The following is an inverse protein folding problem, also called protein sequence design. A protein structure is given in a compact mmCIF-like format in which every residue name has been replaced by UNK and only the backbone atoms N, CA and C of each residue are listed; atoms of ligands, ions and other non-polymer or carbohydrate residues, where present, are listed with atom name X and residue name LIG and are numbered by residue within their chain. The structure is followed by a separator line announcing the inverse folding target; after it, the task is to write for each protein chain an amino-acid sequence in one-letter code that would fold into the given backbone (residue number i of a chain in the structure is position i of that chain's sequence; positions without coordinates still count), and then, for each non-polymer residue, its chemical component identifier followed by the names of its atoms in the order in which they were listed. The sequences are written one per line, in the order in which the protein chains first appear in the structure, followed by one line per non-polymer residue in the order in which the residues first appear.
data_IF_437802771316
#
_entry.id   IF_437802771316
#
_cell.length_a   1.000
_cell.length_b   1.000
_cell.length_c   1.000
_cell.angle_alpha   90.00
_cell.angle_beta   90.00
_cell.angle_gamma   90.00
#
_symmetry.space_group_name_H-M   'P 1'
#
loop_
_entity.id
_entity.type
_entity.pdbx_description
1 polymer ?
#
# COMPACT_ATOMS: atom_id res chain seq x y z
N UNK A 1 -18.91 -4.10 9.47
CA UNK A 1 -17.57 -3.99 9.19
C UNK A 1 -17.07 -2.67 8.91
N UNK A 2 -16.53 -2.23 9.93
CA UNK A 2 -16.34 -0.91 9.91
C UNK A 2 -14.66 -0.52 9.18
N UNK A 3 -14.12 0.53 8.41
CA UNK A 3 -13.33 1.04 8.29
C UNK A 3 -12.60 1.87 8.96
N UNK A 4 -11.28 2.61 9.30
CA UNK A 4 -10.18 3.02 9.87
C UNK A 4 -9.62 3.37 8.56
N UNK A 5 -9.19 4.87 8.68
CA UNK A 5 -7.87 5.39 7.37
C UNK A 5 -7.00 5.26 8.64
N UNK A 6 -5.73 5.36 8.04
CA UNK A 6 -4.44 5.76 8.37
C UNK A 6 -3.58 6.46 7.03
N UNK A 7 -2.97 7.75 7.23
CA UNK A 7 -2.22 8.66 6.99
C UNK A 7 -1.04 8.89 7.60
N UNK A 8 0.44 9.29 6.91
CA UNK A 8 1.26 9.74 7.47
C UNK A 8 1.40 10.89 6.39
N UNK A 9 1.74 11.88 7.55
CA UNK A 9 2.04 13.13 6.81
C UNK A 9 3.77 13.52 7.26
N UNK A 10 4.42 14.15 6.16
CA UNK A 10 5.42 15.22 5.95
C UNK A 10 5.20 16.75 6.29
N UNK A 11 4.14 16.72 5.38
CA UNK A 11 3.42 18.17 5.60
C UNK A 11 2.13 18.14 5.09
N UNK A 12 1.69 18.50 6.82
CA UNK A 12 0.00 18.28 6.65
C UNK A 12 -0.79 19.41 5.59
N UNK A 13 -0.35 20.75 5.42
CA UNK A 13 -0.65 21.95 4.49
C UNK A 13 -1.08 21.06 3.31
N UNK A 14 0.20 21.01 2.34
CA UNK A 14 0.41 20.57 1.27
C UNK A 14 -1.23 19.44 0.22
N UNK A 15 -1.21 18.62 2.05
CA UNK A 15 -1.87 17.59 1.23
C UNK A 15 -3.29 17.78 2.01
N UNK A 16 -3.63 18.65 2.58
CA UNK A 16 -4.90 18.88 3.00
C UNK A 16 -6.29 18.54 2.83
N UNK A 17 -6.49 19.28 1.40
CA UNK A 17 -7.80 19.01 0.53
C UNK A 17 -8.07 17.40 -0.03
N UNK A 18 -6.67 16.50 0.51
CA UNK A 18 -6.97 15.07 0.51
C UNK A 18 -7.52 14.64 1.11
N UNK A 19 -6.96 14.50 2.51
CA UNK A 19 -7.16 13.52 3.73
C UNK A 19 -8.70 14.12 4.43
N UNK A 20 -9.02 15.69 4.08
CA UNK A 20 -10.40 16.32 4.70
C UNK A 20 -11.62 15.45 3.63
N UNK A 21 -12.10 15.09 3.08
CA UNK A 21 -12.94 14.77 1.90
C UNK A 21 -12.33 12.78 2.67
N UNK A 22 -11.80 12.43 3.22
CA UNK A 22 -11.76 11.35 3.85
C UNK A 22 -12.23 11.08 4.80
N UNK A 23 -11.74 12.27 5.98
CA UNK A 23 -12.59 12.16 7.13
C UNK A 23 -14.23 12.17 6.94
N UNK A 24 -14.64 12.35 6.40
CA UNK A 24 -16.03 12.54 6.02
C UNK A 24 -16.56 11.35 5.53
N UNK A 25 -15.79 10.22 5.05
CA UNK A 25 -16.28 8.92 5.14
C UNK A 25 -15.67 7.86 5.81
N UNK A 26 -14.88 7.82 6.44
CA UNK A 26 -14.26 6.87 7.99
C UNK A 26 -13.39 7.57 8.50
N UNK A 27 -13.44 7.33 9.90
CA UNK A 27 -12.41 7.64 10.78
C UNK A 27 -11.17 7.89 10.35
N UNK A 28 -10.27 9.15 10.81
CA UNK A 28 -9.05 9.48 10.30
C UNK A 28 -7.92 9.09 11.11
N UNK A 29 -6.90 8.59 11.08
CA UNK A 29 -5.80 8.10 12.28
C UNK A 29 -4.23 9.34 11.47
N UNK A 30 -3.86 9.93 11.53
CA UNK A 30 -2.80 10.80 11.02
C UNK A 30 -1.41 10.22 11.90
N UNK A 31 -0.44 10.19 11.21
CA UNK A 31 0.32 10.67 11.92
C UNK A 31 1.71 10.70 11.13
N UNK A 32 2.71 12.13 12.30
CA UNK A 32 2.99 13.12 11.46
C UNK A 32 4.68 13.00 12.19
N UNK A 33 5.47 13.25 11.37
CA UNK A 33 7.27 12.77 11.62
C UNK A 33 7.76 12.57 10.46
N UNK A 34 9.02 12.87 10.38
CA UNK A 34 10.05 12.45 9.53
C UNK A 34 10.59 11.21 9.78
N UNK A 35 9.90 9.81 9.27
CA UNK A 35 10.16 8.50 10.00
C UNK A 35 10.29 7.49 8.62
N UNK A 36 9.38 7.61 8.03
CA UNK A 36 9.07 6.67 6.71
C UNK A 36 7.62 5.97 6.79
N UNK A 37 7.09 6.06 5.59
CA UNK A 37 5.82 5.41 5.83
C UNK A 37 5.67 4.17 6.71
N UNK A 38 6.04 2.96 6.79
CA UNK A 38 6.57 1.86 7.64
C UNK A 38 6.39 2.13 8.81
N UNK A 39 6.76 2.77 9.32
CA UNK A 39 6.46 3.05 11.04
C UNK A 39 5.90 3.76 11.32
N UNK A 40 5.29 4.84 10.34
CA UNK A 40 4.21 5.64 10.70
C UNK A 40 2.86 5.10 10.32
N UNK A 41 2.90 4.00 9.28
CA UNK A 41 1.81 3.44 9.37
C UNK A 41 1.57 2.29 10.45
N UNK A 42 2.99 1.91 10.63
CA UNK A 42 3.13 1.11 11.85
C UNK A 42 1.70 1.46 13.01
N UNK A 43 2.18 2.74 13.33
CA UNK A 43 1.89 3.73 14.48
C UNK A 43 0.65 3.83 14.61
N UNK A 44 0.32 4.55 13.22
CA UNK A 44 -1.33 4.70 12.69
C UNK A 44 -2.11 3.14 12.90
N UNK A 45 -1.90 2.30 12.19
CA UNK A 45 -2.59 0.79 12.97
C UNK A 45 -2.98 0.20 13.94
N UNK A 46 -1.80 0.51 14.98
CA UNK A 46 -2.27 0.32 16.35
C UNK A 46 -2.90 1.60 17.21
N UNK A 47 -2.87 2.69 16.74
CA UNK A 47 -3.98 3.75 17.06
C UNK A 47 -5.24 3.76 16.61
N UNK A 48 -5.29 3.12 15.51
CA UNK A 48 -6.47 3.19 14.88
C UNK A 48 -7.12 1.90 15.54
N UNK A 49 -6.26 0.57 15.56
CA UNK A 49 -6.96 -0.40 16.20
C UNK A 49 -7.77 -0.32 17.12
N UNK A 50 -6.73 0.52 18.22
CA UNK A 50 -7.08 0.68 19.53
C UNK A 50 -8.73 1.94 19.91
N UNK A 51 -8.46 2.63 18.80
CA UNK A 51 -9.74 3.62 19.05
C UNK A 51 -10.96 3.26 18.21
N UNK A 52 -10.72 2.66 16.99
CA UNK A 52 -11.69 2.72 16.37
C UNK A 52 -12.24 1.12 15.75
N UNK A 53 -11.60 0.07 15.82
CA UNK A 53 -11.50 -1.29 15.20
C UNK A 53 -11.71 -2.46 16.40
N UNK A 54 -12.11 -3.74 15.98
CA UNK A 54 -12.23 -4.70 16.39
C UNK A 54 -11.53 -5.81 15.47
N UNK A 55 -11.64 -6.59 16.36
CA UNK A 55 -10.41 -8.22 14.97
C UNK A 55 -11.18 -8.12 13.31
N UNK A 56 -12.00 -7.81 13.18
CA UNK A 56 -12.51 -8.08 11.67
C UNK A 56 -12.95 -6.75 10.79
N UNK A 57 -12.60 -6.16 11.77
CA UNK A 57 -12.74 -4.25 10.68
C UNK A 57 -11.33 -3.88 9.65
N UNK A 58 -11.87 -3.21 9.01
CA UNK A 58 -10.55 -2.82 8.16
C UNK A 58 -9.47 -1.61 8.38
N UNK A 59 -8.49 -1.46 8.11
CA UNK A 59 -8.22 -0.27 7.92
C UNK A 59 -7.38 0.01 6.66
N UNK A 60 -7.23 0.88 6.27
CA UNK A 60 -7.04 2.13 5.24
C UNK A 60 -6.06 3.09 4.99
N UNK A 61 -4.63 2.14 4.71
CA UNK A 61 -3.13 2.69 4.99
C UNK A 61 -3.14 4.04 3.54
N UNK A 62 -3.61 4.89 3.36
CA UNK A 62 -3.69 6.15 2.53
C UNK A 62 -2.33 7.10 2.30
N UNK A 63 -1.71 6.66 1.17
CA UNK A 63 -0.44 8.11 0.62
C UNK A 63 -1.37 10.00 1.27
N UNK A 64 -1.00 10.44 1.54
CA UNK A 64 -1.31 11.93 1.65
C UNK A 64 -1.82 12.88 0.77
N UNK A 65 -1.12 12.08 -0.63
CA UNK A 65 -1.57 12.68 -2.20
C UNK A 65 -2.65 12.42 -2.75
N UNK A 66 -3.25 11.35 -2.32
CA UNK A 66 -4.24 10.59 -3.19
C UNK A 66 -6.01 11.24 -2.92
N UNK A 67 -5.78 11.39 -3.88
CA UNK A 67 -7.72 12.42 -4.25
C UNK A 67 -7.97 10.89 -4.41
N UNK A 68 -9.33 10.61 -3.97
CA UNK A 68 -10.17 9.48 -4.38
C UNK A 68 -11.64 10.01 -5.01
N UNK A 69 -11.91 9.87 -5.96
CA UNK A 69 -13.33 10.64 -6.45
C UNK A 69 -13.95 10.11 -6.23
N UNK A 70 -15.54 10.88 -6.03
CA UNK A 70 -16.62 9.94 -6.36
C UNK A 70 -16.97 8.93 -6.79
N UNK A 71 -17.61 7.89 -6.61
CA UNK A 71 -17.65 6.89 -7.55
C UNK A 71 -18.50 6.87 -8.64
N UNK A 72 -18.17 6.01 -9.47
CA UNK A 72 -18.80 6.01 -11.03
C UNK A 72 -20.26 5.71 -11.15
N UNK A 73 -20.43 4.96 -9.91
CA UNK A 73 -22.08 5.00 -8.88
C UNK A 73 -22.56 5.53 -8.20
N UNK A 74 -22.87 6.62 -8.25
CA UNK A 74 -23.16 8.08 -7.14
C UNK A 74 -23.86 7.30 -5.98
N UNK A 75 -24.48 6.31 -6.01
CA UNK A 75 -25.05 5.79 -5.00
C UNK A 75 -24.16 4.66 -4.11
N UNK A 76 -23.17 4.88 -4.31
CA UNK A 76 -22.36 4.49 -3.27
C UNK A 76 -20.93 4.74 -3.21
N UNK A 77 -20.23 5.62 -2.11
CA UNK A 77 -18.81 5.92 -1.63
C UNK A 77 -18.18 5.11 -1.44
N UNK A 78 -16.82 5.08 -2.03
CA UNK A 78 -15.35 4.07 -2.10
C UNK A 78 -15.75 3.02 -0.78
N UNK A 79 -15.45 3.66 0.54
CA UNK A 79 -16.01 2.35 2.04
C UNK A 79 -16.83 1.52 1.47
N UNK A 80 -18.37 1.94 1.31
CA UNK A 80 -19.03 0.69 0.22
C UNK A 80 -18.02 -0.57 -0.36
N UNK A 81 -17.83 0.30 -1.53
CA UNK A 81 -16.94 -0.75 -2.51
C UNK A 81 -16.51 -1.54 -1.89
N UNK A 82 -15.32 -1.08 -1.03
CA UNK A 82 -14.52 -1.87 -0.09
C UNK A 82 -14.83 -3.01 0.77
N UNK A 83 -15.53 -1.94 1.48
CA UNK A 83 -16.40 -3.34 2.23
C UNK A 83 -17.49 -4.48 1.21
N UNK A 84 -17.57 -4.07 0.90
CA UNK A 84 -18.47 -5.56 -0.66
C UNK A 84 -17.34 -6.35 -0.50
N UNK A 85 -16.46 -5.43 -1.53
CA UNK A 85 -15.06 -6.61 -2.14
C UNK A 85 -14.40 -7.77 -0.96
N UNK A 86 -14.85 -6.64 0.83
CA UNK A 86 -14.25 -8.11 1.30
C UNK A 86 -15.51 -8.66 2.08
N UNK A 87 -16.57 -8.64 2.06
CA UNK A 87 -17.64 -8.92 2.53
C UNK A 87 -17.99 -10.08 1.44
N UNK A 88 -17.97 -10.23 -0.28
CA UNK A 88 -17.80 -10.97 -1.19
C UNK A 88 -17.13 -12.49 -1.20
N UNK A 89 -15.30 -11.90 -0.77
CA UNK A 89 -14.59 -12.71 -1.14
C UNK A 89 -14.13 -13.10 0.81
N UNK A 90 -14.00 -13.70 1.60
CA UNK A 90 -13.47 -14.63 2.69
C UNK A 90 -11.94 -14.64 2.36
N UNK A 91 -11.66 -14.74 1.40
CA UNK A 91 -10.04 -14.90 1.57
C UNK A 91 -8.96 -13.55 1.08
N UNK A 92 -9.99 -12.79 0.45
CA UNK A 92 -9.42 -11.35 0.23
C UNK A 92 -8.94 -11.11 1.58
N UNK A 93 -7.84 -10.59 1.73
CA UNK A 93 -6.45 -10.05 3.10
C UNK A 93 -5.97 -8.81 2.75
N UNK A 94 -5.78 -8.36 1.74
CA UNK A 94 -5.44 -6.79 1.05
C UNK A 94 -5.84 -6.15 -0.02
N UNK A 95 -6.67 -5.60 -0.29
CA UNK A 95 -7.20 -4.57 -1.47
C UNK A 95 -6.65 -3.13 -1.78
N UNK A 96 -6.53 -2.29 -2.88
CA UNK A 96 -6.30 -1.14 -2.89
C UNK A 96 -6.58 -0.99 -4.71
N UNK A 97 -6.21 0.56 -4.89
CA UNK A 97 -6.70 1.14 -6.04
C UNK A 97 -6.09 0.90 -6.94
N UNK A 98 -4.77 0.55 -6.95
CA UNK A 98 -3.70 0.35 -8.11
C UNK A 98 -2.55 -0.86 -7.84
N UNK A 99 -2.21 -1.73 -8.12
CA UNK A 99 -1.83 -3.18 -8.62
C UNK A 99 -1.64 -3.63 -9.79
N UNK A 100 -0.29 -4.35 -9.74
CA UNK A 100 0.17 -5.78 -10.58
C UNK A 100 -0.09 -6.93 -10.88
N UNK A 101 -0.21 -7.35 -12.08
CA UNK A 101 -0.92 -8.89 -11.75
C UNK A 101 0.26 -9.86 -11.84
N UNK A 102 2.08 -9.23 -11.68
CA UNK A 102 3.08 -10.14 -11.09
C UNK A 102 4.19 -9.15 -10.34
N UNK A 103 4.30 -9.92 -9.57
CA UNK A 103 6.21 -9.68 -8.54
C UNK A 103 7.00 -10.68 -8.71
N UNK A 104 7.85 -9.51 -9.17
CA UNK A 104 9.08 -10.32 -9.19
C UNK A 104 9.23 -11.07 -10.90
N UNK A 105 10.80 -11.25 -10.84
CA UNK A 105 11.46 -12.04 -12.32
C UNK A 105 11.38 -13.53 -12.26
N UNK A 106 11.20 -14.51 -12.78
CA UNK A 106 11.26 -16.18 -13.11
C UNK A 106 12.41 -16.32 -11.85
N UNK A 107 13.38 -15.44 -12.96
CA UNK A 107 14.80 -15.73 -12.63
C UNK A 107 15.52 -15.14 -11.39
N UNK A 108 14.35 -14.31 -10.59
CA UNK A 108 14.93 -13.64 -9.16
C UNK A 108 15.95 -14.51 -8.29
N UNK A 109 15.49 -15.65 -8.62
CA UNK A 109 16.74 -16.73 -7.79
C UNK A 109 17.39 -17.64 -8.07
N UNK A 110 17.78 -17.58 -9.72
CA UNK A 110 19.13 -17.98 -10.43
C UNK A 110 20.19 -17.01 -10.33
N UNK A 111 19.91 -16.03 -10.59
CA UNK A 111 21.05 -15.02 -10.27
C UNK A 111 21.41 -14.42 -9.00
N UNK A 112 22.55 -13.39 -8.64
CA UNK A 112 23.10 -12.54 -7.70
C UNK A 112 21.89 -11.69 -7.80
N UNK A 113 21.62 -11.24 -6.46
CA UNK A 113 20.52 -10.44 -6.11
C UNK A 113 20.73 -8.87 -6.99
N UNK A 114 19.69 -8.65 -7.40
CA UNK A 114 19.19 -7.34 -8.48
C UNK A 114 18.18 -6.73 -7.93
N UNK A 115 18.31 -5.71 -7.21
CA UNK A 115 16.72 -5.43 -6.76
C UNK A 115 16.24 -4.64 -7.77
N UNK A 116 16.18 -4.75 -9.55
CA UNK A 116 15.38 -4.55 -10.25
C UNK A 116 14.13 -6.28 -10.54
N UNK A 117 14.96 -7.16 -10.29
CA UNK A 117 14.47 -8.54 -9.98
C UNK A 117 13.15 -8.47 -9.51
N UNK A 118 12.40 -7.64 -8.49
CA UNK A 118 11.71 -7.48 -7.70
C UNK A 118 10.44 -6.47 -8.42
N UNK A 119 10.37 -6.47 -9.94
CA UNK A 119 9.97 -5.18 -10.82
C UNK A 119 8.39 -6.03 -10.66
N UNK A 120 7.68 -4.96 -10.57
CA UNK A 120 5.88 -5.17 -11.04
C UNK A 120 5.48 -5.29 -12.10
N UNK A 121 5.05 -6.12 -12.64
CA UNK A 121 4.41 -6.72 -14.02
C UNK A 121 2.98 -6.66 -14.52
N UNK A 122 2.39 -6.01 -15.88
CA UNK A 122 1.22 -5.96 -15.82
C UNK A 122 0.25 -4.91 -14.71
N UNK A 123 0.94 -3.68 -14.52
CA UNK A 123 0.23 -2.34 -13.74
C UNK A 123 -1.47 -2.30 -13.89
N UNK A 124 -2.37 -2.52 -13.24
CA UNK A 124 -3.85 -2.09 -13.10
C UNK A 124 -3.67 -1.10 -12.79
N UNK A 125 -5.06 -0.05 -12.71
CA UNK A 125 -5.65 1.03 -11.60
C UNK A 125 -6.52 1.60 -12.77
N UNK A 126 -7.75 2.34 -11.70
CA UNK A 126 -8.40 3.33 -12.24
C UNK A 126 -7.90 5.12 -12.08
N UNK A 127 -6.32 4.88 -11.40
CA UNK A 127 -5.95 6.62 -11.74
C UNK A 127 -6.54 6.89 -13.29
N UNK A 128 -6.67 8.59 -12.61
CA UNK A 128 -7.47 9.49 -13.54
C UNK A 128 -5.79 9.39 -14.90
N UNK A 129 -4.64 8.90 -14.71
CA UNK A 129 -3.85 8.36 -15.70
C UNK A 129 -3.42 6.92 -15.62
N UNK A 130 -4.21 6.31 -15.50
CA UNK A 130 -3.93 4.72 -15.63
C UNK A 130 -2.99 3.99 -17.22
N UNK A 131 -4.17 4.52 -17.87
CA UNK A 131 -2.76 4.23 -19.48
C UNK A 131 -1.43 4.44 -19.64
N UNK A 132 -1.16 5.76 -18.92
CA UNK A 132 0.53 6.09 -18.68
C UNK A 132 1.21 5.21 -17.77
N UNK A 133 0.72 3.88 -17.20
CA UNK A 133 1.62 3.29 -16.04
C UNK A 133 1.40 1.99 -15.97
N UNK A 134 -0.61 1.61 -17.02
CA UNK A 134 -0.33 0.17 -17.49
C UNK A 134 -1.97 0.17 -18.24
N UNK A 135 -2.65 -0.49 -17.48
CA UNK A 135 -4.44 -0.25 -17.94
C UNK A 135 -5.00 -0.35 -17.04
N UNK A 136 -6.47 0.17 -17.49
CA UNK A 136 -7.57 0.32 -16.24
C UNK A 136 -8.27 -0.67 -16.81
N UNK A 137 -8.93 -0.62 -15.04
CA UNK A 137 -10.15 -1.99 -15.43
C UNK A 137 -11.40 -1.71 -14.88
N UNK A 138 -12.29 -2.38 -15.04
CA UNK A 138 -14.09 -2.05 -14.35
C UNK A 138 -14.36 -2.90 -13.22
N UNK A 139 -13.82 -4.23 -12.70
CA UNK A 139 -13.93 -5.03 -11.81
C UNK A 139 -13.05 -4.93 -11.35
N UNK A 140 -13.55 -5.61 -9.74
CA UNK A 140 -12.67 -5.81 -8.67
C UNK A 140 -11.74 -7.26 -9.23
N UNK A 141 -10.34 -7.18 -9.42
CA UNK A 141 -9.25 -8.19 -10.18
C UNK A 141 -8.13 -8.74 -9.38
N UNK A 142 -7.92 -9.47 -8.93
CA UNK A 142 -7.00 -10.33 -8.34
C UNK A 142 -5.71 -9.54 -8.51
N UNK A 143 -4.28 -9.69 -8.36
CA UNK A 143 -3.07 -9.24 -8.67
C UNK A 143 -1.94 -9.94 -7.65
N UNK A 144 -0.84 -9.40 -7.52
CA UNK A 144 0.38 -10.03 -6.96
C UNK A 144 0.08 -9.73 -6.01
N UNK A 145 0.22 -7.95 -6.28
CA UNK A 145 0.80 -6.99 -5.24
C UNK A 145 0.19 -4.98 -5.35
N UNK A 146 -0.22 -4.50 -5.00
CA UNK A 146 -0.53 -2.90 -4.73
C UNK A 146 0.19 -2.42 -5.02
N UNK A 147 0.51 -1.13 -5.21
CA UNK A 147 0.66 0.12 -4.76
C UNK A 147 0.67 0.78 -3.42
N UNK A 148 1.87 1.44 -2.90
CA UNK A 148 1.82 1.46 -1.70
C UNK A 148 0.75 3.02 -1.18
N UNK A 149 0.68 3.69 -2.55
CA UNK A 149 -0.65 4.67 -2.62
C UNK A 149 -1.86 4.54 -1.87
N UNK A 150 -2.40 3.28 -1.96
CA UNK A 150 -3.58 2.75 -0.90
C UNK A 150 -3.16 1.28 -1.12
N UNK A 151 -3.43 0.84 0.31
CA UNK A 151 -3.22 -0.48 0.91
C UNK A 151 -4.65 -0.31 1.43
N UNK A 152 -5.19 -1.36 1.94
CA UNK A 152 -6.70 -1.78 2.37
C UNK A 152 -6.64 -3.24 2.72
N UNK A 153 -6.84 -3.56 4.21
CA UNK A 153 -6.46 -4.85 4.45
C UNK A 153 -7.21 -4.93 6.19
N UNK A 154 -7.55 -6.26 6.75
CA UNK A 154 -8.08 -6.75 7.93
C UNK A 154 -7.17 -5.71 8.57
N UNK A 155 -7.42 -5.52 9.96
CA UNK A 155 -6.94 -5.06 11.09
C UNK A 155 -5.35 -5.64 11.56
N UNK A 156 -5.72 -7.10 12.13
CA UNK A 156 -4.99 -7.92 11.89
C UNK A 156 -4.03 -8.52 10.94
N UNK A 157 -3.99 -8.35 9.72
CA UNK A 157 -2.79 -8.61 9.19
C UNK A 157 -2.28 -7.11 8.24
N UNK A 158 -2.88 -6.08 8.81
CA UNK A 158 -2.24 -4.93 8.69
C UNK A 158 -1.26 -4.61 9.67
N UNK A 159 -1.69 -4.98 11.15
CA UNK A 159 -0.83 -4.62 11.92
C UNK A 159 0.59 -5.70 12.02
N UNK A 160 -0.11 -7.18 11.49
CA UNK A 160 1.11 -8.21 11.85
C UNK A 160 2.43 -7.96 10.54
N UNK A 161 1.59 -7.32 9.14
CA UNK A 161 2.67 -6.69 8.40
C UNK A 161 3.46 -5.99 8.51
N UNK A 162 2.96 -4.71 9.09
CA UNK A 162 3.58 -3.36 9.53
C UNK A 162 4.42 -3.52 10.14
N UNK A 163 4.66 -4.74 11.65
CA UNK A 163 4.99 -5.37 12.82
C UNK A 163 6.25 -5.93 11.82
N UNK A 164 6.48 -7.18 10.95
CA UNK A 164 7.05 -7.57 10.25
C UNK A 164 8.04 -6.65 10.06
N UNK A 165 7.61 -5.75 9.15
CA UNK A 165 8.69 -4.85 8.12
C UNK A 165 9.36 -3.82 8.71
N UNK A 166 8.75 -3.63 10.29
CA UNK A 166 9.71 -2.83 10.96
C UNK A 166 10.47 -3.72 11.34
N UNK A 167 10.51 -4.71 11.88
CA UNK A 167 11.57 -6.00 12.49
C UNK A 167 12.54 -6.03 11.41
N UNK A 168 12.16 -6.30 10.00
CA UNK A 168 13.05 -5.84 9.03
C UNK A 168 13.96 -4.85 8.74
N UNK A 169 13.75 -4.17 9.37
CA UNK A 169 13.90 -2.37 9.14
C UNK A 169 13.99 -1.66 7.95
N UNK A 170 12.61 -2.12 7.22
CA UNK A 170 12.17 -1.62 5.99
C UNK A 170 11.54 -0.19 6.90
N UNK A 171 11.66 0.58 5.74
CA UNK A 171 11.13 2.48 6.40
C UNK A 171 10.38 2.65 4.91
N UNK A 172 10.18 2.36 3.83
CA UNK A 172 10.00 3.54 2.57
C UNK A 172 9.53 2.40 1.59
N UNK A 173 11.19 1.85 1.02
CA UNK A 173 10.28 1.41 -0.30
C UNK A 173 9.78 0.27 -0.33
N UNK A 174 9.11 -0.36 -1.41
CA UNK A 174 8.49 -1.85 -1.25
C UNK A 174 7.65 -1.88 -0.27
N UNK A 175 7.31 -1.53 0.93
CA UNK A 175 6.49 -2.52 1.50
C UNK A 175 5.44 -2.74 1.12
N UNK A 176 4.93 -2.46 0.13
CA UNK A 176 3.92 -2.89 -0.69
C UNK A 176 3.58 -4.11 -1.31
N UNK A 177 4.89 -4.56 -2.20
CA UNK A 177 5.19 -5.65 -2.53
C UNK A 177 5.49 -6.76 -1.35
N UNK A 178 6.20 -6.17 -0.38
CA UNK A 178 6.17 -6.84 0.35
C UNK A 178 4.50 -7.63 1.42
N UNK A 179 3.80 -6.44 1.61
CA UNK A 179 2.56 -6.84 1.72
C UNK A 179 1.72 -8.00 0.95
N UNK A 180 2.09 -7.69 -0.55
CA UNK A 180 1.23 -8.38 -1.19
C UNK A 180 2.33 -10.02 -1.06
N UNK A 181 3.49 -10.53 -1.15
CA UNK A 181 3.58 -11.56 -0.90
C UNK A 181 3.61 -12.04 0.60
N UNK A 182 3.39 -11.07 1.75
CA UNK A 182 2.88 -11.60 2.78
C UNK A 182 1.39 -12.11 3.12
N UNK A 183 0.34 -11.53 2.06
CA UNK A 183 -0.64 -12.30 1.80
C UNK A 183 -0.97 -13.71 1.30
N UNK A 184 0.23 -13.66 0.04
CA UNK A 184 0.46 -14.67 -0.68
C UNK A 184 0.72 -16.22 0.72
N UNK A 185 1.66 -15.61 1.36
CA UNK A 185 2.36 -16.73 2.42
C UNK A 185 0.97 -17.32 3.21
N UNK A 186 0.52 -15.95 3.63
CA UNK A 186 -0.34 -16.73 4.34
C UNK A 186 -1.67 -17.34 3.64
N UNK A 187 -1.66 -17.16 2.46
CA UNK A 187 -2.85 -18.35 1.92
C UNK A 187 -4.08 -17.40 1.03
N UNK A 188 -3.91 -15.86 1.04
CA UNK A 188 -4.95 -14.81 1.31
C UNK A 188 -4.85 -14.85 -0.35
N UNK A 189 -5.25 -13.78 -0.52
CA UNK A 189 -5.50 -12.94 -2.15
C UNK A 189 -5.71 -11.25 -1.72
N UNK A 190 -5.35 -10.90 -3.15
CA UNK A 190 -4.86 -9.38 -2.81
C UNK A 190 -5.72 -9.01 -4.46
N UNK A 191 -6.31 -8.00 -4.24
CA UNK A 191 -6.96 -7.16 -5.12
C UNK A 191 -7.38 -5.94 -5.39
N UNK A 192 -7.10 -5.89 -6.94
CA UNK A 192 -7.13 -3.87 -6.96
C UNK A 192 -8.51 -3.89 -7.39
N UNK A 193 -9.51 -2.63 -6.36
CA UNK A 193 -10.72 -2.52 -6.73
C UNK A 193 -10.94 -1.19 -7.55
N UNK A 194 -11.70 -1.08 -8.63
CA UNK A 194 -11.87 -0.05 -9.57
C UNK A 194 -12.38 1.53 -9.10
N UNK A 195 -11.71 1.61 -7.98
CA UNK A 195 -12.27 3.10 -7.88
C UNK A 195 -11.32 4.22 -8.51
N UNK A 196 -12.04 5.13 -9.06
CA UNK A 196 -11.49 6.24 -9.73
C UNK A 196 -10.46 7.08 -8.98
N UNK A 197 -9.52 7.41 -8.92
CA UNK A 197 -8.54 8.29 -7.97
C UNK A 197 -7.49 9.15 -8.76
N UNK A 198 -7.02 9.76 -8.02
CA UNK A 198 -5.63 10.71 -8.56
C UNK A 198 -4.66 10.39 -7.78
N UNK A 199 -3.37 9.88 -7.89
CA UNK A 199 -2.37 9.94 -7.04
C UNK A 199 -1.40 11.12 -7.79
N UNK A 200 -1.22 12.13 -6.69
CA UNK A 200 -0.54 13.00 -7.34
C UNK A 200 1.23 12.62 -7.53
N UNK A 201 1.82 11.72 -7.06
CA UNK A 201 3.02 11.56 -7.14
C UNK A 201 3.97 12.21 -6.70
N UNK A 202 5.34 11.56 -6.29
CA UNK A 202 6.42 12.04 -5.57
C UNK A 202 6.16 13.91 -5.28
N UNK A 203 4.87 14.12 -4.08
CA UNK A 203 4.85 15.07 -3.81
C UNK A 203 4.40 15.13 -2.04
N UNK A 204 5.26 13.88 -1.65
CA UNK A 204 5.28 13.21 -0.19
C UNK A 204 6.67 12.73 -0.13
N UNK A 205 7.02 12.18 0.62
CA UNK A 205 8.72 11.86 1.29
C UNK A 205 9.87 12.07 0.10
N UNK A 206 9.87 11.55 -1.25
CA UNK A 206 10.97 11.96 -2.35
C UNK A 206 10.55 13.82 -2.46
N UNK A 207 9.81 13.97 -2.78
CA UNK A 207 9.70 15.63 -3.24
C UNK A 207 10.38 16.15 -2.01
N UNK A 208 10.65 16.39 -0.93
CA UNK A 208 10.71 16.95 0.31
C UNK A 208 12.70 16.65 0.43
N UNK A 209 12.60 17.99 0.80
CA UNK A 209 14.52 18.52 0.91
C UNK A 209 14.39 18.17 2.29
N UNK A 210 13.91 17.63 3.52
CA UNK A 210 14.01 17.56 5.06
C UNK A 210 13.94 16.28 5.14
N UNK A 211 13.28 15.43 4.29
CA UNK A 211 13.06 14.01 4.20
C UNK A 211 14.19 12.82 3.74
N UNK A 212 15.04 14.00 2.48
CA UNK A 212 16.31 13.11 1.54
C UNK A 212 17.17 13.90 2.97
N UNK A 213 17.52 14.73 3.31
CA UNK A 213 18.22 15.41 4.59
C UNK A 213 18.56 14.30 5.63
N UNK A 214 17.15 13.91 6.31
CA UNK A 214 16.85 12.89 7.48
C UNK A 214 17.57 11.69 6.73
N UNK A 215 17.56 10.95 5.70
CA UNK A 215 17.37 9.63 4.98
C UNK A 215 18.94 9.86 4.48
N UNK A 216 19.27 10.54 4.29
CA UNK A 216 21.23 10.66 3.92
C UNK A 216 21.83 10.48 5.79
N UNK A 217 21.30 11.35 6.19
CA UNK A 217 22.01 11.41 7.72
C UNK A 217 21.44 10.19 8.71
N UNK A 218 20.22 9.64 8.59
CA UNK A 218 20.11 8.45 9.36
C UNK A 218 20.64 7.27 8.57
N UNK A 219 20.25 6.75 7.42
CA UNK A 219 20.35 5.79 6.58
C UNK A 219 21.49 6.07 4.89
N UNK A 220 22.32 6.79 5.27
CA UNK A 220 23.08 6.65 3.98
C UNK A 220 22.35 6.91 2.57
N UNK A 221 21.03 7.62 2.82
CA UNK A 221 20.22 8.29 1.56
C UNK A 221 18.95 7.10 1.09
N UNK A 222 18.75 7.68 0.12
CA UNK A 222 17.09 6.83 -0.23
C UNK A 222 17.49 5.78 -1.03
N UNK A 223 18.52 5.81 -1.85
CA UNK A 223 19.14 4.81 -2.76
C UNK A 223 19.35 3.86 -1.86
N UNK A 224 20.25 3.81 -0.53
CA UNK A 224 20.57 2.97 0.65
C UNK A 224 19.50 2.14 0.83
N UNK A 225 18.48 3.10 1.53
CA UNK A 225 16.88 2.70 1.98
C UNK A 225 16.32 1.63 1.03
N UNK A 226 16.15 2.04 -0.38
CA UNK A 226 15.54 1.37 -1.27
C UNK A 226 15.99 0.04 -1.61
N UNK A 227 17.69 0.08 -1.57
CA UNK A 227 18.34 -1.34 -1.97
C UNK A 227 18.27 -2.44 -0.47
N UNK A 228 18.46 -1.87 0.99
CA UNK A 228 17.70 -2.49 2.07
C UNK A 228 16.64 -3.03 2.27
N UNK A 229 15.63 -2.17 1.48
CA UNK A 229 13.97 -3.00 1.32
C UNK A 229 13.95 -4.23 0.69
N UNK A 230 14.55 -3.83 -0.53
CA UNK A 230 14.41 -4.74 -1.57
C UNK A 230 15.20 -6.17 -1.99
N UNK A 231 16.37 -5.62 -0.57
CA UNK A 231 17.16 -6.68 -0.45
C UNK A 231 16.43 -8.27 1.40
N UNK A 232 15.74 -6.94 1.64
CA UNK A 232 14.77 -7.87 2.72
C UNK A 232 13.83 -8.78 1.90
N UNK A 233 13.47 -7.82 0.95
CA UNK A 233 12.22 -8.41 0.40
C UNK A 233 12.49 -10.06 -0.26
N UNK A 234 13.30 -9.73 -0.62
CA UNK A 234 13.82 -10.95 -1.93
C UNK A 234 14.46 -11.88 -0.88
N UNK A 235 14.76 -11.73 0.38
CA UNK A 235 15.70 -12.93 1.15
C UNK A 235 14.13 -13.45 1.87
N UNK A 236 13.18 -12.23 2.27
CA UNK A 236 12.24 -13.03 3.32
C UNK A 236 11.02 -13.70 3.00
N UNK A 237 10.98 -13.24 1.50
CA UNK A 237 10.09 -13.67 1.12
C UNK A 237 10.58 -14.79 -0.49
N UNK A 238 11.30 -15.56 -0.44
CA UNK A 238 11.76 -16.02 -1.05
C UNK A 238 10.92 -17.63 -1.28
N UNK A 239 10.21 -18.02 -0.44
CA UNK A 239 8.74 -19.16 0.00
C UNK A 239 7.82 -18.98 -1.10
N UNK A 240 7.23 -17.51 -1.37
CA UNK A 240 6.39 -17.20 -2.47
C UNK A 240 6.54 -16.35 -3.55
N UNK A 241 8.26 -15.94 -3.15
CA UNK A 241 8.34 -15.19 -4.54
C UNK A 241 8.92 -15.77 -6.18
N UNK A 242 8.28 -15.67 -6.97
CA UNK A 242 8.54 -14.59 -7.81
C UNK A 242 6.28 -15.34 -7.91
N UNK A 243 5.38 -14.04 -8.01
CA UNK A 243 4.27 -14.47 -8.46
C UNK A 243 3.20 -13.82 -9.54
N UNK A 244 2.84 -14.86 -9.58
CA UNK A 244 1.49 -14.38 -10.88
C UNK A 244 0.14 -14.42 -10.69
N UNK A 245 -0.30 -13.88 -11.55
CA UNK A 245 -1.39 -14.03 -11.21
C UNK A 245 -2.73 -13.57 -12.77
N UNK A 246 -2.97 -14.67 -12.81
CA UNK A 246 -4.02 -15.00 -14.49
C UNK A 246 -2.71 -15.10 -15.62
N UNK A 247 -2.56 -16.19 -16.21
CA UNK A 247 -2.04 -16.75 -17.14
C UNK A 247 -2.42 -16.54 -18.28
#
# INVERSE_FOLDING_TARGET
MRLAIVTAHLDKEKTREYWQEWEKDAPLTRVEGIMGPVPAFYEGCIRASREWLGGSDLIACLHDDLAIHAPTFPEEGWVAQVARAFDADSELLLAGFGGATGLGEEWIYERAFDPMSLVRKDFISNMDKAEVHGRRVEQVTEVACLDGFSLIGRAEFMLAGFHLFKGLGIIHHAYDSALGALAYRWGGKVKMIPVRCHHAGGRTAVGQSEYAEWAEKMHGGNKTIWLHAHHAIWHEFRDVLPIRVGG
#
